data_IF_975587243472
#
_entry.id   IF_975587243472
#
_cell.length_a   1.000
_cell.length_b   1.000
_cell.length_c   1.000
_cell.angle_alpha   90.00
_cell.angle_beta   90.00
_cell.angle_gamma   90.00
#
_symmetry.space_group_name_H-M   'P 1'
#
loop_
_entity.id
_entity.type
_entity.pdbx_description
1 polymer ?
#
# COMPACT_ATOMS: atom_id res chain seq x y z
N UNK A 1 -11.09 -8.12 -14.17
CA UNK A 1 -9.94 -7.30 -14.20
C UNK A 1 -8.72 -8.73 -14.75
N UNK A 2 -8.94 -9.51 -13.92
CA UNK A 2 -7.63 -10.68 -14.48
C UNK A 2 -8.49 -12.19 -15.13
N UNK A 3 -9.52 -12.42 -15.04
CA UNK A 3 -10.12 -13.59 -15.03
C UNK A 3 -11.30 -13.30 -16.25
N UNK A 4 -11.42 -12.12 -16.62
CA UNK A 4 -12.27 -11.11 -17.11
C UNK A 4 -13.82 -11.98 -17.36
N UNK A 5 -14.12 -12.30 -16.01
CA UNK A 5 -15.60 -13.03 -15.52
C UNK A 5 -16.21 -11.71 -15.04
N UNK A 6 -15.98 -10.56 -14.65
CA UNK A 6 -16.87 -9.39 -13.77
C UNK A 6 -16.09 -8.68 -14.62
N UNK A 7 -16.85 -7.41 -14.32
CA UNK A 7 -16.71 -5.56 -14.64
C UNK A 7 -15.70 -5.44 -13.36
N UNK A 8 -14.73 -4.79 -13.75
CA UNK A 8 -13.40 -4.49 -12.69
C UNK A 8 -14.31 -3.23 -11.96
N UNK A 9 -15.07 -2.25 -12.60
CA UNK A 9 -15.69 -1.48 -11.58
C UNK A 9 -16.41 -1.72 -10.41
N UNK A 10 -17.04 -3.10 -10.84
CA UNK A 10 -18.14 -3.59 -9.65
C UNK A 10 -16.91 -3.81 -8.12
N UNK A 11 -15.34 -4.14 -8.71
CA UNK A 11 -14.66 -4.69 -7.63
C UNK A 11 -13.68 -3.03 -7.24
N UNK A 12 -13.85 -1.85 -8.31
CA UNK A 12 -13.02 -1.21 -7.34
C UNK A 12 -14.46 -0.14 -6.78
N UNK A 13 -15.64 -0.23 -6.93
CA UNK A 13 -16.81 0.07 -6.10
C UNK A 13 -17.10 -0.09 -4.64
N UNK A 14 -17.07 -1.79 -4.77
CA UNK A 14 -17.25 -2.69 -3.32
C UNK A 14 -15.89 -2.10 -2.18
N UNK A 15 -14.63 -2.00 -3.44
CA UNK A 15 -12.96 -1.82 -2.29
C UNK A 15 -12.98 -0.12 -2.02
N UNK A 16 -13.88 0.74 -2.44
CA UNK A 16 -13.93 2.13 -1.46
C UNK A 16 -14.05 2.21 -0.09
N UNK A 17 -14.58 1.04 0.55
CA UNK A 17 -14.78 1.36 2.28
C UNK A 17 -13.46 1.06 2.64
N UNK A 18 -11.92 0.36 1.92
CA UNK A 18 -10.96 0.46 2.57
C UNK A 18 -10.07 1.38 3.12
N UNK A 19 -10.48 2.87 2.24
CA UNK A 19 -10.03 4.04 2.83
C UNK A 19 -10.66 4.18 4.03
N UNK A 20 -11.45 3.91 4.62
CA UNK A 20 -11.91 3.99 6.21
C UNK A 20 -11.44 2.76 7.39
N UNK A 21 -11.29 1.43 6.16
CA UNK A 21 -10.84 0.39 7.51
C UNK A 21 -9.40 -0.01 8.14
N UNK A 22 -8.67 0.34 8.46
CA UNK A 22 -7.54 -0.31 9.32
C UNK A 22 -7.25 -2.24 9.37
N UNK A 23 -7.97 -2.79 9.06
CA UNK A 23 -8.39 -4.41 9.34
C UNK A 23 -7.28 -4.79 8.47
N UNK A 24 -6.53 -5.46 8.85
CA UNK A 24 -5.53 -6.52 8.00
C UNK A 24 -6.18 -7.43 7.24
N UNK A 25 -7.08 -7.92 8.17
CA UNK A 25 -7.68 -9.25 7.45
C UNK A 25 -8.82 -8.16 6.13
N UNK A 26 -9.41 -7.21 6.28
CA UNK A 26 -10.55 -6.18 5.13
C UNK A 26 -9.12 -5.84 3.44
N UNK A 27 -8.00 -5.94 4.33
CA UNK A 27 -6.73 -5.45 3.45
C UNK A 27 -6.05 -5.89 2.76
N UNK A 28 -6.14 -7.50 2.87
CA UNK A 28 -5.54 -8.58 2.48
C UNK A 28 -5.68 -8.94 1.40
N UNK A 29 -7.21 -8.90 0.83
CA UNK A 29 -7.10 -9.42 -0.37
C UNK A 29 -7.04 -8.00 -1.60
N UNK A 30 -7.02 -6.88 -0.78
CA UNK A 30 -6.30 -5.48 -2.05
C UNK A 30 -5.17 -5.44 -2.24
N UNK A 31 -4.35 -6.04 -0.65
CA UNK A 31 -2.90 -5.96 -0.91
C UNK A 31 -2.37 -7.37 -1.98
N UNK A 32 -3.09 -8.30 -1.76
CA UNK A 32 -3.32 -9.66 -2.79
C UNK A 32 -3.55 -8.89 -4.47
N UNK A 33 -4.32 -8.49 -4.80
CA UNK A 33 -4.51 -6.98 -6.10
C UNK A 33 -3.58 -6.88 -6.16
N UNK A 34 -2.93 -5.91 -5.34
CA UNK A 34 -2.19 -5.11 -5.75
C UNK A 34 -0.34 -5.56 -6.59
N UNK A 35 -0.31 -7.03 -5.79
CA UNK A 35 0.40 -7.46 -5.88
C UNK A 35 0.48 -8.46 -7.42
N UNK A 36 -0.95 -8.80 -7.49
CA UNK A 36 -1.49 -9.55 -8.95
C UNK A 36 -1.33 -8.00 -10.37
N UNK A 37 -1.60 -7.13 -9.80
CA UNK A 37 -1.39 -5.97 -10.59
C UNK A 37 0.29 -5.22 -11.08
N UNK A 38 0.77 -5.78 -9.99
CA UNK A 38 2.43 -4.78 -10.19
C UNK A 38 3.23 -4.79 -11.21
N UNK A 39 2.83 -6.17 -11.71
CA UNK A 39 3.52 -5.78 -13.12
C UNK A 39 2.92 -4.63 -13.95
N UNK A 40 2.12 -4.12 -13.56
CA UNK A 40 1.31 -2.27 -14.71
C UNK A 40 2.21 -1.22 -14.37
N UNK A 41 2.52 -1.53 -13.28
CA UNK A 41 3.01 -0.19 -12.90
C UNK A 41 4.05 0.65 -13.48
N UNK A 42 5.31 -0.29 -13.94
CA UNK A 42 6.22 0.32 -15.23
C UNK A 42 6.01 1.39 -16.04
N UNK A 43 4.28 1.32 -16.91
CA UNK A 43 3.60 1.54 -17.65
C UNK A 43 3.42 2.96 -17.27
N UNK A 44 3.41 4.30 -17.84
CA UNK A 44 2.55 5.26 -17.87
C UNK A 44 1.17 5.56 -18.60
N UNK A 45 0.89 3.77 -19.17
CA UNK A 45 -0.86 4.41 -19.18
C UNK A 45 -1.22 3.69 -18.19
N UNK A 46 -1.16 3.18 -17.15
CA UNK A 46 -1.33 2.85 -16.11
C UNK A 46 -1.63 4.13 -14.49
N UNK A 47 -1.12 4.80 -15.48
CA UNK A 47 -1.18 6.08 -14.14
C UNK A 47 -2.10 6.67 -13.20
N UNK A 48 -3.32 6.38 -13.87
CA UNK A 48 -4.35 6.43 -13.02
C UNK A 48 -4.52 5.80 -11.59
N UNK A 49 -4.41 4.14 -12.32
CA UNK A 49 -4.46 3.33 -11.28
C UNK A 49 -3.54 3.53 -10.17
N UNK A 50 -2.15 3.73 -10.53
CA UNK A 50 -0.94 4.16 -9.53
C UNK A 50 -1.51 5.58 -8.07
N UNK A 51 -2.03 6.35 -8.77
CA UNK A 51 -2.86 7.39 -7.99
C UNK A 51 -3.93 7.12 -7.28
N UNK A 52 -5.11 5.70 -7.45
CA UNK A 52 -6.13 5.68 -6.93
C UNK A 52 -5.51 4.58 -5.88
N UNK A 53 -4.25 3.94 -6.24
CA UNK A 53 -3.84 3.22 -5.23
C UNK A 53 -3.22 3.75 -3.92
N UNK A 54 -2.43 4.91 -4.44
CA UNK A 54 -1.56 5.54 -3.45
C UNK A 54 -2.92 6.10 -2.34
N UNK A 55 -3.47 6.85 -3.15
CA UNK A 55 -4.57 7.37 -2.27
C UNK A 55 -4.83 6.92 -1.28
N UNK A 56 -5.17 5.55 -1.42
CA UNK A 56 -5.81 4.45 -0.35
C UNK A 56 -4.92 4.32 0.45
N UNK A 57 -3.79 4.04 0.21
CA UNK A 57 -2.51 3.75 1.33
C UNK A 57 -1.97 4.40 1.81
N UNK A 58 -1.85 5.89 1.39
CA UNK A 58 -1.63 6.98 2.17
C UNK A 58 -2.62 7.63 3.42
N UNK A 59 -4.24 7.36 3.41
CA UNK A 59 -5.09 7.17 4.25
C UNK A 59 -4.92 6.20 4.98
N UNK A 60 -4.29 4.67 4.52
CA UNK A 60 -4.46 3.83 5.84
C UNK A 60 -3.39 4.08 6.82
N UNK A 61 -1.99 4.52 6.24
CA UNK A 61 -0.99 4.84 7.12
C UNK A 61 -1.35 5.75 7.81
N UNK A 62 -2.01 7.39 7.42
CA UNK A 62 -2.31 8.47 7.97
C UNK A 62 -3.25 7.84 9.07
N UNK A 63 -3.90 6.77 9.32
CA UNK A 63 -4.90 6.32 10.48
C UNK A 63 -3.96 5.10 11.11
N UNK A 64 -3.16 4.56 10.73
CA UNK A 64 -2.45 3.43 11.35
C UNK A 64 -0.71 3.59 11.79
N UNK A 65 -0.31 5.13 11.52
CA UNK A 65 1.03 6.18 11.52
C UNK A 65 1.99 5.28 10.89
N UNK A 66 3.15 5.95 10.52
CA UNK A 66 4.25 5.36 9.48
C UNK A 66 4.95 4.39 10.28
N UNK A 67 5.06 5.36 11.91
CA UNK A 67 6.00 4.29 12.50
C UNK A 67 5.01 3.32 13.45
N UNK A 68 5.91 2.45 13.62
CA UNK A 68 5.39 1.07 15.07
C UNK A 68 5.39 2.06 16.10
N UNK A 69 4.13 1.45 16.75
CA UNK A 69 4.07 1.70 18.13
C UNK A 69 4.28 0.74 18.70
N UNK A 70 4.29 0.65 20.25
CA UNK A 70 5.01 -0.54 21.23
C UNK A 70 3.42 -1.40 21.62
N UNK A 71 2.31 -0.46 21.57
CA UNK A 71 0.95 -1.30 21.47
C UNK A 71 0.65 -1.75 20.25
N UNK A 72 1.23 -1.74 19.08
CA UNK A 72 0.85 -2.26 17.99
C UNK A 72 0.54 -3.57 18.22
N UNK A 73 -0.53 -4.37 17.50
CA UNK A 73 -0.51 -6.11 17.45
C UNK A 73 0.03 -6.05 15.97
N UNK A 74 0.73 -7.49 15.74
CA UNK A 74 1.56 -7.76 14.86
C UNK A 74 0.61 -7.77 13.51
N UNK A 75 -1.02 -7.76 13.68
CA UNK A 75 -1.35 -7.77 12.29
C UNK A 75 -1.74 -6.84 12.12
N UNK A 76 -1.69 -5.03 12.55
CA UNK A 76 -0.97 -3.81 12.32
C UNK A 76 0.40 -3.71 11.73
N UNK A 77 1.16 -4.56 12.50
CA UNK A 77 2.69 -4.21 12.30
C UNK A 77 2.52 -4.53 9.97
N UNK A 78 2.23 -6.10 10.49
CA UNK A 78 2.20 -6.61 8.98
C UNK A 78 1.12 -5.86 7.68
N UNK A 79 0.20 -5.13 8.52
CA UNK A 79 -0.35 -4.15 7.59
C UNK A 79 0.50 -2.76 7.41
N UNK A 80 1.26 -2.00 7.86
CA UNK A 80 2.07 -0.91 7.90
C UNK A 80 2.98 -1.33 7.12
N UNK A 81 3.80 -2.68 6.96
CA UNK A 81 5.34 -3.00 6.38
C UNK A 81 4.65 -3.20 4.90
N UNK A 82 3.22 -3.87 4.58
CA UNK A 82 2.62 -3.99 3.19
C UNK A 82 2.52 -2.87 2.89
N UNK A 83 1.71 -1.81 3.41
CA UNK A 83 1.02 -0.85 2.94
C UNK A 83 2.19 0.23 2.85
N UNK A 84 3.43 0.47 3.65
CA UNK A 84 4.53 1.52 3.01
C UNK A 84 5.37 0.94 2.10
N UNK A 85 5.64 -0.64 2.10
CA UNK A 85 6.07 -0.99 0.95
C UNK A 85 5.61 -0.69 -0.39
N UNK A 86 4.37 -0.88 -0.54
CA UNK A 86 3.52 -0.80 -2.00
C UNK A 86 3.76 0.82 -1.97
N UNK A 87 3.32 1.50 -1.48
CA UNK A 87 3.55 3.36 -1.42
C UNK A 87 5.19 3.58 -2.16
N UNK A 88 6.15 2.82 -1.38
CA UNK A 88 7.45 3.32 -2.23
C UNK A 88 7.13 2.52 -3.51
N UNK A 89 7.10 1.23 -4.08
CA UNK A 89 6.85 0.58 -5.34
C UNK A 89 6.01 1.77 -5.79
N UNK A 90 5.53 2.43 -5.76
CA UNK A 90 4.00 2.98 -6.65
C UNK A 90 4.52 4.60 -6.67
N UNK A 91 5.85 5.32 -5.83
CA UNK A 91 6.47 5.76 -6.25
C UNK A 91 6.65 7.38 -5.01
N UNK A 92 6.22 6.83 -4.00
CA UNK A 92 5.70 7.69 -2.80
C UNK A 92 6.74 8.52 -2.64
N UNK A 93 6.99 9.48 -2.15
CA UNK A 93 8.47 10.49 -2.11
C UNK A 93 8.36 10.28 -0.75
N UNK A 94 7.45 10.28 0.58
CA UNK A 94 8.01 9.96 1.74
C UNK A 94 8.70 9.19 1.97
N UNK A 95 7.84 7.93 1.63
CA UNK A 95 8.31 6.80 1.62
C UNK A 95 9.31 6.08 1.28
N UNK A 96 9.80 6.86 0.41
CA UNK A 96 11.05 7.09 -0.64
C UNK A 96 12.13 7.56 1.04
N UNK A 97 11.76 8.71 0.75
CA UNK A 97 12.33 9.48 1.45
C UNK A 97 13.24 9.47 2.85
N UNK A 98 11.97 8.29 3.73
CA UNK A 98 12.52 8.05 5.27
C UNK A 98 13.08 6.01 4.95
N UNK A 99 12.93 5.64 3.78
CA UNK A 99 13.91 4.48 3.14
C UNK A 99 14.69 4.40 2.85
N UNK A 100 15.61 6.14 2.66
CA UNK A 100 16.89 6.13 2.22
C UNK A 100 17.44 6.73 3.55
N UNK A 101 16.57 6.96 3.95
CA UNK A 101 17.40 7.51 5.64
C UNK A 101 17.64 6.65 6.40
N UNK A 102 16.60 5.46 6.89
CA UNK A 102 17.10 3.96 7.50
C UNK A 102 17.88 3.69 7.22
N UNK A 103 18.29 3.29 5.41
CA UNK A 103 19.39 2.91 5.17
C UNK A 103 20.51 3.33 5.14
N UNK A 104 20.47 4.97 5.50
CA UNK A 104 22.06 5.46 6.11
C UNK A 104 22.37 5.51 7.16
N UNK A 105 21.09 5.16 8.24
CA UNK A 105 21.67 4.87 9.31
C UNK A 105 22.07 3.50 9.60
N UNK A 106 21.41 2.63 9.23
CA UNK A 106 21.92 1.36 9.13
C UNK A 106 23.47 1.26 8.78
N UNK A 107 23.74 2.23 7.16
CA UNK A 107 25.10 1.82 7.18
C UNK A 107 26.10 2.54 7.97
N UNK A 108 25.71 3.61 8.86
CA UNK A 108 26.68 4.39 9.98
C UNK A 108 26.37 3.80 11.21
N UNK A 109 26.07 2.89 11.29
CA UNK A 109 25.15 2.10 12.69
C UNK A 109 25.34 0.73 12.54
N UNK A 110 26.32 -0.16 11.96
CA UNK A 110 25.83 -1.78 11.68
C UNK A 110 25.72 -2.71 12.75
#
# INVERSE_FOLDING_TARGET
MIANQLNSDIFWDLSKYLSYDTDYRAWYPMIKAIEDMSYLFPFSEHQPLKVILLYRLNRLIGRIKYEEASEDNDLTKCLRQEAVKWECVLGDLECKSEAVTKLKWHLENP
#
